data_IF_622345942065
#
_entry.id   IF_622345942065
#
_cell.length_a   1.000
_cell.length_b   1.000
_cell.length_c   1.000
_cell.angle_alpha   90.00
_cell.angle_beta   90.00
_cell.angle_gamma   90.00
#
_symmetry.space_group_name_H-M   'P 1'
#
loop_
_entity.id
_entity.type
_entity.pdbx_description
1 polymer ?
#
# COMPACT_ATOMS: atom_id res chain seq x y z
N UNK A 1 13.12 27.30 11.41
CA UNK A 1 13.65 26.31 9.81
C UNK A 1 13.83 27.49 8.97
N UNK A 2 12.56 28.13 8.62
CA UNK A 2 12.84 29.44 7.87
C UNK A 2 14.03 31.10 8.07
N UNK A 3 13.57 31.04 9.68
CA UNK A 3 14.74 31.94 10.11
C UNK A 3 16.53 31.41 10.13
N UNK A 4 16.36 30.46 10.25
CA UNK A 4 17.90 29.49 9.77
C UNK A 4 18.42 29.49 8.63
N UNK A 5 17.72 29.32 7.53
CA UNK A 5 17.96 29.07 6.36
C UNK A 5 18.02 30.55 5.36
N UNK A 6 17.62 31.49 6.27
CA UNK A 6 17.62 33.22 6.18
C UNK A 6 18.97 33.18 6.81
N UNK A 7 19.24 33.29 7.73
CA UNK A 7 20.72 32.96 7.99
C UNK A 7 21.94 32.92 8.04
N UNK A 8 21.48 31.15 7.42
CA UNK A 8 22.61 30.55 7.06
C UNK A 8 22.94 30.67 5.21
N UNK A 9 22.18 31.88 4.40
CA UNK A 9 22.06 31.99 3.20
C UNK A 9 22.45 33.47 3.07
N UNK A 10 22.89 34.67 3.40
CA UNK A 10 22.87 35.98 3.50
C UNK A 10 22.98 36.43 2.47
N UNK A 11 23.40 36.07 0.80
CA UNK A 11 23.76 36.48 -0.48
C UNK A 11 22.94 35.85 -1.45
N UNK A 12 21.89 34.71 -1.02
CA UNK A 12 21.48 33.85 -2.03
C UNK A 12 20.23 34.22 -2.11
N UNK A 13 19.52 33.59 -3.01
CA UNK A 13 17.61 33.28 -3.08
C UNK A 13 17.68 32.28 -2.48
N UNK A 14 16.49 31.63 -1.65
CA UNK A 14 16.22 30.69 -0.97
C UNK A 14 14.41 30.27 -1.34
N UNK A 15 14.38 28.92 -1.57
CA UNK A 15 12.80 28.66 -2.20
C UNK A 15 12.22 27.53 -1.27
N UNK A 16 11.15 27.48 -0.30
CA UNK A 16 10.50 26.44 -0.09
C UNK A 16 9.96 26.04 -1.47
N UNK A 17 9.86 24.73 -1.42
CA UNK A 17 8.92 24.00 -2.20
C UNK A 17 8.24 22.22 -2.31
N UNK A 18 7.32 22.14 -1.75
CA UNK A 18 6.63 20.85 -1.27
C UNK A 18 6.23 20.22 -2.55
N UNK A 19 5.46 19.34 -2.73
CA UNK A 19 5.36 18.06 -3.53
C UNK A 19 4.07 17.06 -3.08
N UNK A 20 3.29 16.94 -3.62
CA UNK A 20 2.15 16.17 -3.20
C UNK A 20 1.59 15.27 -4.58
N UNK A 21 1.62 14.12 -4.00
CA UNK A 21 0.61 13.40 -5.23
C UNK A 21 -0.81 13.41 -5.34
N UNK A 22 -1.31 14.52 -4.24
CA UNK A 22 -2.55 14.27 -4.07
C UNK A 22 -2.92 15.78 -3.70
N UNK A 23 -2.87 16.92 -4.90
CA UNK A 23 -2.65 18.77 -4.61
C UNK A 23 -3.74 18.82 -4.41
N UNK A 24 -4.85 18.53 -4.17
CA UNK A 24 -6.30 18.61 -4.21
C UNK A 24 -7.03 18.71 -2.85
N UNK A 25 -7.79 19.93 -2.71
CA UNK A 25 -8.64 20.40 -1.41
C UNK A 25 -9.83 19.17 -1.56
N UNK A 26 -10.75 18.84 -0.46
CA UNK A 26 -11.47 18.21 -0.66
C UNK A 26 -12.88 18.85 -1.26
N UNK A 27 -12.61 20.04 -1.71
CA UNK A 27 -13.92 20.31 -3.10
C UNK A 27 -13.10 20.31 -4.46
N UNK A 28 -12.24 19.02 -4.67
CA UNK A 28 -11.49 19.14 -5.85
C UNK A 28 -10.38 19.99 -6.74
N UNK A 29 -10.56 21.47 -6.16
CA UNK A 29 -9.87 22.29 -6.50
C UNK A 29 -8.38 22.03 -6.43
N UNK A 30 -7.03 22.34 -6.98
CA UNK A 30 -5.51 22.61 -7.15
C UNK A 30 -5.43 23.22 -5.51
N UNK A 31 -4.26 22.86 -4.96
CA UNK A 31 -4.07 23.60 -3.81
C UNK A 31 -3.60 25.27 -4.87
N UNK A 32 -3.87 25.96 -4.22
CA UNK A 32 -3.25 27.41 -4.27
C UNK A 32 -1.89 27.47 -4.76
N UNK A 33 -1.26 28.35 -5.52
CA UNK A 33 0.15 28.35 -5.51
C UNK A 33 0.55 26.99 -6.34
N UNK A 34 -0.15 26.02 -6.90
CA UNK A 34 0.19 25.16 -7.41
C UNK A 34 0.97 25.25 -9.19
N UNK A 35 2.70 25.42 -8.73
CA UNK A 35 3.28 25.77 -9.95
C UNK A 35 3.00 25.12 -11.25
N UNK A 36 2.95 23.58 -11.01
CA UNK A 36 2.90 22.47 -11.61
C UNK A 36 1.95 21.45 -11.26
N UNK A 37 1.73 20.82 -11.98
CA UNK A 37 0.69 19.79 -11.54
C UNK A 37 0.82 18.54 -12.88
N UNK A 38 0.86 17.42 -12.62
CA UNK A 38 1.57 16.51 -13.82
C UNK A 38 0.74 15.30 -13.72
N UNK A 39 -0.50 14.99 -13.90
CA UNK A 39 -1.60 14.31 -13.54
C UNK A 39 -1.36 12.91 -13.83
N UNK A 40 -1.85 11.91 -13.04
CA UNK A 40 -2.02 10.49 -13.50
C UNK A 40 -1.82 9.74 -15.21
N UNK A 41 -3.04 10.46 -15.01
CA UNK A 41 -3.66 10.12 -17.01
C UNK A 41 -2.09 10.55 -17.85
N UNK A 42 -1.45 11.51 -17.57
CA UNK A 42 -0.35 11.74 -18.63
C UNK A 42 0.64 11.11 -18.44
N UNK A 43 1.15 10.86 -16.84
CA UNK A 43 2.43 9.79 -16.66
C UNK A 43 2.09 8.40 -17.05
N UNK A 44 0.34 8.05 -17.61
CA UNK A 44 -0.18 6.68 -18.07
C UNK A 44 0.39 7.15 -19.23
N UNK A 45 -0.13 7.63 -20.21
CA UNK A 45 0.43 8.26 -21.63
C UNK A 45 1.78 7.75 -22.04
N UNK A 46 2.44 8.70 -20.67
CA UNK A 46 4.40 8.98 -21.03
C UNK A 46 4.93 8.02 -20.64
N UNK A 47 4.14 6.32 -19.69
CA UNK A 47 4.49 5.53 -19.73
C UNK A 47 6.06 5.95 -18.82
N UNK A 48 5.69 6.78 -18.11
CA UNK A 48 6.29 7.16 -16.52
C UNK A 48 5.92 6.23 -15.78
N UNK A 49 5.09 5.67 -15.60
CA UNK A 49 3.71 4.83 -14.57
C UNK A 49 3.54 3.68 -15.10
N UNK A 50 3.34 2.38 -14.23
CA UNK A 50 2.51 1.53 -14.73
C UNK A 50 0.90 1.92 -15.25
N UNK A 51 0.47 1.07 -15.83
CA UNK A 51 -0.97 0.93 -16.17
C UNK A 51 -1.96 0.08 -15.22
N UNK A 52 -2.70 0.66 -14.57
CA UNK A 52 -3.39 0.30 -13.49
C UNK A 52 -4.60 -0.49 -14.11
N UNK A 53 -4.54 -2.17 -13.54
CA UNK A 53 -5.67 -2.90 -14.08
C UNK A 53 -6.78 -3.20 -13.22
N UNK A 54 -7.52 -3.15 -13.92
CA UNK A 54 -9.41 -3.26 -12.99
C UNK A 54 -9.62 -5.16 -13.63
N UNK A 55 -9.45 -5.47 -11.72
CA UNK A 55 -10.32 -7.55 -12.26
C UNK A 55 -11.77 -6.53 -12.06
N UNK A 56 -12.38 -7.05 -12.81
CA UNK A 56 -14.14 -7.24 -12.47
C UNK A 56 -14.43 -8.70 -12.23
N UNK A 57 -14.90 -9.02 -11.27
CA UNK A 57 -15.63 -10.17 -11.44
C UNK A 57 -17.73 -10.62 -11.62
N UNK A 58 -17.51 -11.31 -12.05
CA UNK A 58 -18.97 -11.55 -13.16
C UNK A 58 -19.21 -12.86 -12.03
N UNK A 59 -20.42 -12.39 -11.70
CA UNK A 59 -20.69 -13.73 -10.96
C UNK A 59 -20.72 -14.23 -9.54
N UNK A 60 -19.86 -13.16 -8.74
CA UNK A 60 -19.32 -13.40 -7.34
C UNK A 60 -20.14 -12.60 -6.51
N UNK A 61 -20.84 -13.23 -5.77
CA UNK A 61 -21.97 -12.67 -4.41
C UNK A 61 -21.44 -12.92 -3.29
N UNK A 62 -21.55 -11.96 -2.65
CA UNK A 62 -20.92 -11.68 -1.40
C UNK A 62 -21.72 -12.79 -0.27
N UNK A 63 -20.97 -13.46 0.51
CA UNK A 63 -21.73 -14.08 1.85
C UNK A 63 -22.73 -13.44 2.63
N UNK A 64 -23.88 -13.80 2.76
CA UNK A 64 -24.72 -13.28 4.17
C UNK A 64 -23.90 -13.22 5.51
N UNK A 65 -23.11 -12.52 5.82
CA UNK A 65 -22.00 -12.96 6.98
C UNK A 65 -21.27 -11.69 7.06
N UNK A 66 -21.23 -11.54 8.30
CA UNK A 66 -20.96 -10.16 9.01
C UNK A 66 -19.01 -10.79 9.01
N UNK A 67 -18.68 -11.36 9.32
CA UNK A 67 -17.12 -12.21 9.09
C UNK A 67 -17.03 -11.45 7.80
N UNK A 68 -15.53 -10.83 7.61
CA UNK A 68 -14.84 -10.54 7.22
C UNK A 68 -14.74 -11.62 6.12
N UNK A 69 -13.71 -12.57 6.44
CA UNK A 69 -13.16 -13.65 5.63
C UNK A 69 -14.04 -14.67 5.21
N UNK A 70 -15.53 -14.54 5.37
CA UNK A 70 -16.88 -15.55 5.01
C UNK A 70 -17.13 -14.38 3.74
N UNK A 71 -17.31 -13.18 4.16
CA UNK A 71 -18.06 -12.55 3.26
C UNK A 71 -17.57 -12.58 2.12
N UNK A 72 -15.74 -11.47 2.27
CA UNK A 72 -15.07 -11.48 1.08
C UNK A 72 -14.46 -12.54 0.69
N UNK A 73 -14.90 -13.91 1.27
CA UNK A 73 -13.94 -15.09 0.55
C UNK A 73 -13.75 -15.44 -0.97
N UNK A 74 -14.51 -15.03 -1.55
CA UNK A 74 -14.44 -15.32 -3.21
C UNK A 74 -13.28 -14.34 -3.61
N UNK A 75 -13.28 -12.96 -3.22
CA UNK A 75 -12.69 -12.04 -3.54
C UNK A 75 -10.88 -12.40 -3.14
N UNK A 76 -10.88 -12.70 -2.18
CA UNK A 76 -9.91 -13.04 -1.48
C UNK A 76 -8.68 -13.96 -2.50
N UNK A 77 -9.56 -15.13 -2.27
CA UNK A 77 -9.16 -16.47 -3.35
C UNK A 77 -8.59 -15.97 -4.15
N UNK A 78 -9.30 -15.16 -4.92
CA UNK A 78 -9.46 -14.34 -6.56
C UNK A 78 -8.02 -13.80 -6.80
N UNK A 79 -7.88 -12.49 -5.10
CA UNK A 79 -6.56 -12.13 -5.05
C UNK A 79 -5.65 -12.76 -5.26
N UNK A 80 -5.23 -13.98 -3.96
CA UNK A 80 -4.18 -14.86 -4.15
C UNK A 80 -4.00 -15.19 -5.19
N UNK A 81 -5.12 -16.06 -5.74
CA UNK A 81 -4.36 -17.11 -6.89
C UNK A 81 -3.69 -16.05 -8.44
N UNK A 82 -4.19 -14.73 -7.83
CA UNK A 82 -3.60 -13.68 -9.14
C UNK A 82 -2.40 -13.19 -8.85
N UNK A 83 -2.49 -13.00 -7.47
CA UNK A 83 -0.74 -12.56 -7.07
C UNK A 83 0.28 -13.45 -7.46
N UNK A 84 -0.28 -14.85 -7.52
CA UNK A 84 0.58 -16.10 -7.53
C UNK A 84 1.01 -15.95 -8.98
N UNK A 85 -0.07 -16.18 -9.76
CA UNK A 85 0.76 -15.78 -11.62
C UNK A 85 1.52 -14.86 -11.78
N UNK A 86 1.41 -13.55 -10.90
CA UNK A 86 1.70 -12.18 -11.01
C UNK A 86 3.53 -12.37 -10.58
N UNK A 87 3.48 -13.43 -9.04
CA UNK A 87 5.07 -13.77 -8.69
C UNK A 87 5.63 -14.57 -9.92
N UNK A 88 5.22 -15.45 -10.51
CA UNK A 88 5.45 -16.80 -11.63
C UNK A 88 5.95 -15.65 -12.45
N UNK A 89 5.53 -14.60 -13.29
CA UNK A 89 5.52 -13.68 -14.22
C UNK A 89 6.94 -12.76 -14.18
N UNK A 90 7.26 -12.32 -12.66
CA UNK A 90 8.24 -11.53 -11.95
C UNK A 90 9.40 -12.14 -11.38
N UNK A 91 9.22 -14.21 -11.68
CA UNK A 91 10.58 -14.32 -11.14
C UNK A 91 11.96 -14.22 -12.33
N UNK A 92 11.68 -14.24 -13.66
CA UNK A 92 12.61 -13.72 -14.36
C UNK A 92 13.55 -12.26 -14.27
N UNK A 93 12.64 -11.40 -13.54
CA UNK A 93 12.86 -10.60 -13.29
C UNK A 93 13.60 -10.26 -11.86
N UNK A 94 13.87 -11.04 -10.70
CA UNK A 94 14.23 -11.63 -9.73
C UNK A 94 13.03 -10.33 -9.27
N UNK A 95 12.54 -9.77 -8.98
CA UNK A 95 11.45 -9.07 -8.41
C UNK A 95 10.07 -9.91 -7.52
N UNK A 96 9.93 -9.40 -6.53
CA UNK A 96 8.88 -10.14 -5.53
C UNK A 96 7.84 -9.43 -5.57
N UNK A 97 6.28 -9.71 -5.86
CA UNK A 97 5.70 -8.67 -5.79
C UNK A 97 4.79 -8.96 -4.14
N UNK A 98 3.88 -7.81 -3.84
CA UNK A 98 3.15 -7.49 -2.63
C UNK A 98 1.81 -7.31 -3.08
N UNK A 99 1.22 -8.48 -2.17
CA UNK A 99 -0.78 -8.15 -2.29
C UNK A 99 -0.68 -7.34 -0.89
N UNK A 100 -1.40 -6.24 -1.25
CA UNK A 100 -2.20 -5.38 -0.19
C UNK A 100 -3.92 -5.66 -0.35
N UNK A 101 -4.12 -5.70 1.18
CA UNK A 101 -5.97 -6.02 1.44
C UNK A 101 -6.20 -4.94 2.26
N UNK A 102 -6.97 -3.83 1.72
CA UNK A 102 -7.75 -3.00 2.40
C UNK A 102 -8.97 -3.22 3.32
N UNK A 103 -9.24 -3.32 4.15
CA UNK A 103 -10.38 -3.75 4.56
C UNK A 103 -11.24 -2.54 5.77
N UNK A 104 -12.29 -2.28 5.90
CA UNK A 104 -12.94 -1.73 6.80
C UNK A 104 -12.87 -0.91 8.50
N UNK A 105 -12.39 -1.92 8.95
CA UNK A 105 -12.02 -2.23 10.22
C UNK A 105 -10.89 -2.56 10.84
N UNK A 106 -10.51 -2.62 11.86
CA UNK A 106 -9.26 -3.21 12.58
C UNK A 106 -9.68 -4.84 12.73
N UNK A 107 -10.63 -4.92 13.28
CA UNK A 107 -11.31 -6.67 13.75
C UNK A 107 -11.57 -6.88 12.52
N UNK A 108 -12.23 -6.31 11.38
CA UNK A 108 -11.92 -7.22 9.59
C UNK A 108 -10.02 -6.99 9.21
N UNK A 109 -9.59 -6.77 9.70
CA UNK A 109 -8.25 -7.05 9.46
C UNK A 109 -7.48 -7.85 10.18
N UNK A 110 -7.92 -8.02 11.16
CA UNK A 110 -7.54 -9.14 12.27
C UNK A 110 -8.42 -10.46 11.79
N UNK A 111 -9.38 -10.73 11.48
CA UNK A 111 -10.36 -12.14 11.24
C UNK A 111 -9.41 -12.03 9.91
N UNK A 112 -9.08 -11.12 8.39
CA UNK A 112 -8.61 -11.49 7.33
C UNK A 112 -7.46 -12.09 7.07
N UNK A 113 -6.47 -11.25 8.27
CA UNK A 113 -5.39 -11.63 8.34
C UNK A 113 -4.93 -13.20 8.69
N UNK A 114 -5.71 -13.39 9.85
CA UNK A 114 -5.88 -15.37 10.57
C UNK A 114 -6.17 -16.13 9.58
N UNK A 115 -7.34 -15.85 8.52
CA UNK A 115 -7.90 -16.12 8.09
C UNK A 115 -6.83 -16.68 6.73
N UNK A 116 -6.05 -15.60 6.22
CA UNK A 116 -4.95 -15.56 4.88
C UNK A 116 -3.97 -16.61 5.63
N UNK A 117 -3.10 -16.44 7.06
CA UNK A 117 -2.24 -16.95 7.85
C UNK A 117 -3.00 -18.41 7.47
N UNK A 118 -4.13 -19.24 8.28
CA UNK A 118 -4.48 -20.75 8.20
C UNK A 118 -4.54 -20.96 6.88
N UNK A 119 -5.57 -20.21 5.91
CA UNK A 119 -5.49 -20.81 4.47
C UNK A 119 -4.37 -21.40 3.34
N UNK A 120 -3.12 -20.10 3.69
CA UNK A 120 -1.76 -19.95 2.89
C UNK A 120 -1.14 -20.12 3.73
N UNK A 121 -0.91 -21.05 4.67
CA UNK A 121 0.73 -20.95 5.23
C UNK A 121 1.98 -20.64 4.97
N UNK A 122 2.18 -21.17 3.66
CA UNK A 122 3.80 -21.32 3.03
C UNK A 122 3.72 -20.04 2.41
N UNK A 123 2.40 -18.73 2.38
CA UNK A 123 2.73 -17.65 1.52
C UNK A 123 2.61 -16.53 3.03
N UNK A 124 1.91 -16.69 3.60
CA UNK A 124 1.51 -15.73 4.82
C UNK A 124 1.65 -16.20 5.97
N UNK A 125 2.42 -17.49 6.47
CA UNK A 125 2.64 -18.09 7.80
C UNK A 125 3.67 -17.23 7.82
N UNK A 126 5.01 -17.80 8.91
CA UNK A 126 6.15 -17.72 9.30
C UNK A 126 7.25 -18.21 8.11
N UNK A 127 8.40 -17.42 7.75
CA UNK A 127 9.13 -18.51 7.32
C UNK A 127 10.10 -19.37 8.08
N UNK A 128 10.72 -20.16 8.14
CA UNK A 128 11.87 -21.56 8.50
C UNK A 128 12.46 -20.26 9.62
N UNK A 129 12.92 -19.05 9.82
CA UNK A 129 13.60 -18.38 10.32
C UNK A 129 12.59 -17.34 11.43
N UNK A 130 11.52 -17.82 11.24
CA UNK A 130 10.24 -17.51 12.34
C UNK A 130 9.67 -15.88 11.99
N UNK A 131 9.93 -15.54 10.85
CA UNK A 131 9.82 -14.06 10.52
C UNK A 131 8.22 -14.29 9.74
N UNK A 132 7.42 -13.01 10.07
CA UNK A 132 6.29 -13.20 9.48
C UNK A 132 6.17 -12.59 8.11
N UNK A 133 5.55 -12.84 7.20
CA UNK A 133 4.93 -13.20 5.53
C UNK A 133 4.00 -12.44 5.29
N UNK A 134 3.59 -11.87 6.58
CA UNK A 134 2.01 -11.00 6.53
C UNK A 134 1.88 -10.30 7.86
N UNK A 135 1.88 -8.98 7.62
CA UNK A 135 1.75 -7.63 8.06
C UNK A 135 0.28 -7.28 8.40
N UNK A 136 -0.36 -6.87 9.67
CA UNK A 136 -1.54 -6.18 9.79
C UNK A 136 -1.12 -5.25 10.21
N UNK A 137 -1.40 -4.40 9.23
CA UNK A 137 -1.37 -2.58 9.91
C UNK A 137 -2.98 -1.95 10.06
N UNK A 138 -2.68 -1.36 11.74
CA UNK A 138 -4.10 -0.65 11.71
C UNK A 138 -3.82 0.75 11.99
N UNK A 139 -4.53 1.33 11.70
CA UNK A 139 -4.78 3.01 11.30
C UNK A 139 -5.68 3.44 12.68
N UNK A 140 -5.45 4.73 13.24
CA UNK A 140 -6.56 5.03 13.92
C UNK A 140 -7.61 5.96 13.42
N UNK A 141 -8.54 6.80 14.53
CA UNK A 141 -9.56 7.20 13.74
C UNK A 141 -8.99 8.46 12.73
N UNK A 142 -8.13 8.97 12.92
CA UNK A 142 -7.41 9.94 12.46
C UNK A 142 -6.93 9.86 11.15
N UNK A 143 -6.24 8.41 10.83
CA UNK A 143 -5.88 7.57 9.53
C UNK A 143 -4.75 7.13 9.73
N UNK A 144 -3.70 7.71 11.10
CA UNK A 144 -2.75 7.37 11.13
C UNK A 144 -2.00 5.90 11.88
N UNK A 145 -1.02 5.26 11.29
CA UNK A 145 -0.83 3.82 11.66
C UNK A 145 -0.68 3.79 13.02
N UNK A 146 -1.40 2.92 14.11
CA UNK A 146 -1.26 2.67 15.07
C UNK A 146 0.47 3.04 15.64
N UNK A 147 0.33 3.88 16.74
CA UNK A 147 2.01 3.51 17.10
C UNK A 147 2.60 1.97 18.01
N UNK A 148 1.63 1.07 17.83
CA UNK A 148 2.00 -0.19 18.20
C UNK A 148 2.70 -0.64 16.81
N UNK A 149 1.63 -0.93 16.07
CA UNK A 149 2.59 -1.47 14.63
C UNK A 149 3.71 -0.45 14.14
N UNK A 150 3.51 0.86 14.11
CA UNK A 150 3.94 1.77 13.63
C UNK A 150 5.76 1.86 13.23
N UNK A 151 6.33 0.86 14.17
CA UNK A 151 8.22 1.11 14.09
C UNK A 151 8.02 -0.20 13.22
N UNK A 152 7.40 -1.16 13.70
CA UNK A 152 7.30 -2.80 12.46
C UNK A 152 6.68 -2.49 11.27
N UNK A 153 6.42 -1.29 10.30
CA UNK A 153 5.44 -0.95 9.84
C UNK A 153 6.35 -0.56 8.70
N UNK A 154 7.31 0.26 9.60
CA UNK A 154 8.49 0.96 9.03
C UNK A 154 9.41 0.47 9.13
N UNK A 155 9.73 -0.97 9.24
CA UNK A 155 10.85 -1.64 9.17
C UNK A 155 10.38 -2.38 8.15
N UNK A 156 9.69 -3.05 7.76
CA UNK A 156 8.98 -3.59 6.62
C UNK A 156 8.71 -2.59 5.30
N UNK A 157 8.09 -1.84 5.30
CA UNK A 157 8.22 -0.62 4.31
C UNK A 157 9.46 0.00 3.73
N UNK A 158 10.66 0.00 4.47
CA UNK A 158 11.82 0.62 4.29
C UNK A 158 12.37 -0.55 3.49
N UNK A 159 12.38 -1.63 3.89
CA UNK A 159 12.87 -2.69 3.14
C UNK A 159 12.68 -3.61 2.08
N UNK A 160 11.07 -3.30 2.02
CA UNK A 160 10.27 -3.95 0.80
C UNK A 160 10.75 -4.25 -0.60
N UNK A 161 11.25 -3.20 -0.72
CA UNK A 161 12.08 -2.55 -2.11
C UNK A 161 13.48 -3.56 -2.19
N UNK A 162 14.29 -3.96 -1.72
CA UNK A 162 15.11 -4.68 -1.08
C UNK A 162 15.35 -5.92 -1.61
N UNK A 163 14.19 -6.63 -2.01
CA UNK A 163 14.15 -7.89 -2.25
C UNK A 163 14.27 -9.13 -1.05
N UNK A 164 14.60 -8.70 -0.01
CA UNK A 164 14.63 -9.80 0.74
C UNK A 164 14.06 -9.60 2.15
N UNK A 165 12.76 -8.78 2.26
CA UNK A 165 11.66 -8.79 2.80
C UNK A 165 10.94 -9.74 3.18
N UNK A 166 10.39 -10.47 4.20
CA UNK A 166 9.83 -11.56 4.41
C UNK A 166 8.50 -11.10 3.53
N UNK A 167 8.07 -10.24 3.85
CA UNK A 167 6.50 -9.63 3.58
C UNK A 167 7.09 -9.43 1.96
#
# INVERSE_FOLDING_TARGET
>A
MIRRIHNDSPAGLVGQLDFSATPRYQKGGLFTWTVFDYPLKQAIIDRVVKRPMKGVTTGMDEARSDIASIKYQGYLIAGVERWREYREQLKPLGKKPVLFVMLNSTAEADDVGDYLRVKYPAEFGATDGGEAQLLVIHTDRSGDVSKKDLDAARGVARRVDEGNSPV
#
